data_IF_850881666208
#
_entry.id   IF_850881666208
#
_cell.length_a   1.000
_cell.length_b   1.000
_cell.length_c   1.000
_cell.angle_alpha   90.00
_cell.angle_beta   90.00
_cell.angle_gamma   90.00
#
_symmetry.space_group_name_H-M   'P 1'
#
loop_
_entity.id
_entity.type
_entity.pdbx_description
1 polymer ?
#
# COMPACT_ATOMS: atom_id res chain seq x y z
N UNK A 1 13.79 30.13 28.81
CA UNK A 1 12.82 29.99 27.37
C UNK A 1 12.30 28.63 27.06
N UNK A 2 10.86 29.28 26.18
CA UNK A 2 10.23 28.07 25.98
C UNK A 2 10.70 28.07 24.30
N UNK A 3 11.00 26.74 23.80
CA UNK A 3 11.26 26.42 22.80
C UNK A 3 10.11 26.40 21.88
N UNK A 4 10.22 26.74 20.73
CA UNK A 4 9.51 26.65 19.52
C UNK A 4 9.67 25.60 18.59
N UNK A 5 8.76 24.67 18.62
CA UNK A 5 8.72 23.52 17.59
C UNK A 5 7.60 23.80 16.96
N UNK A 6 8.19 23.59 15.26
CA UNK A 6 7.13 23.63 14.44
C UNK A 6 6.53 22.18 14.21
N UNK A 7 5.54 22.12 14.09
CA UNK A 7 4.96 20.61 13.90
C UNK A 7 3.66 20.53 12.58
N UNK A 8 4.68 19.83 11.69
CA UNK A 8 3.77 19.86 9.84
C UNK A 8 2.77 18.30 10.84
N UNK A 9 1.53 19.05 10.53
CA UNK A 9 0.56 17.95 10.81
C UNK A 9 0.49 17.38 9.09
N UNK A 10 0.05 16.09 9.01
CA UNK A 10 -0.63 15.37 7.60
C UNK A 10 -1.58 16.15 6.98
N UNK A 11 -1.95 16.97 7.40
CA UNK A 11 -3.21 17.99 6.98
C UNK A 11 -2.51 19.38 6.16
N UNK A 12 -1.30 19.55 6.19
CA UNK A 12 -0.09 20.10 5.47
C UNK A 12 -0.25 21.74 6.55
N UNK A 13 -1.29 21.57 7.51
CA UNK A 13 -1.08 22.65 8.54
C UNK A 13 0.10 22.61 9.45
N UNK A 14 0.75 24.07 9.70
CA UNK A 14 1.70 23.68 10.53
C UNK A 14 1.44 24.49 11.80
N UNK A 15 1.15 23.73 12.81
CA UNK A 15 0.96 23.74 14.45
C UNK A 15 2.54 24.23 14.88
N UNK A 16 2.60 25.47 15.63
CA UNK A 16 4.02 26.06 16.37
C UNK A 16 3.25 25.75 17.94
N UNK A 17 4.43 24.39 18.60
CA UNK A 17 4.12 24.25 19.90
C UNK A 17 5.10 25.18 20.99
N UNK A 18 4.62 25.44 22.09
CA UNK A 18 5.68 26.52 22.86
C UNK A 18 6.04 25.20 23.82
N UNK A 19 6.93 24.43 23.66
CA UNK A 19 7.56 23.46 25.01
C UNK A 19 8.73 24.07 25.82
N UNK A 20 8.61 23.39 26.89
CA UNK A 20 9.85 24.14 27.50
C UNK A 20 11.07 23.01 27.82
N UNK A 21 12.18 23.24 27.41
CA UNK A 21 13.28 22.07 27.70
C UNK A 21 13.03 21.07 28.85
N UNK A 22 12.75 21.29 29.61
CA UNK A 22 12.51 20.43 30.69
C UNK A 22 10.81 19.49 30.96
N UNK A 23 10.56 19.61 29.65
CA UNK A 23 9.16 19.37 29.38
C UNK A 23 9.14 17.37 28.74
N UNK A 24 9.08 16.50 29.04
CA UNK A 24 9.32 15.22 28.86
C UNK A 24 8.81 14.87 27.79
N UNK A 25 9.18 13.38 26.84
CA UNK A 25 8.42 13.24 25.80
C UNK A 25 7.31 13.04 26.18
N UNK A 26 6.60 12.21 27.32
CA UNK A 26 5.10 12.15 27.49
C UNK A 26 3.98 13.29 27.58
N UNK A 27 4.72 14.48 28.50
CA UNK A 27 3.90 15.72 28.01
C UNK A 27 4.05 16.66 26.90
N UNK A 28 4.89 16.19 26.00
CA UNK A 28 4.88 16.86 24.75
C UNK A 28 3.83 16.10 24.23
N UNK A 29 4.06 14.54 23.86
CA UNK A 29 3.19 13.95 23.31
C UNK A 29 1.69 14.03 23.67
N UNK A 30 1.40 14.68 24.91
CA UNK A 30 -0.06 15.03 25.34
C UNK A 30 -0.58 16.50 24.83
N UNK A 31 0.95 17.40 24.76
CA UNK A 31 0.59 18.48 23.70
C UNK A 31 -0.09 18.27 22.73
N UNK A 32 0.87 17.42 21.95
CA UNK A 32 0.29 17.12 20.66
C UNK A 32 -1.01 16.48 20.26
N UNK A 33 -1.95 15.88 21.31
CA UNK A 33 -2.89 15.15 21.43
C UNK A 33 -4.04 16.16 21.69
N UNK A 34 -3.61 17.32 22.17
CA UNK A 34 -4.95 18.45 22.62
C UNK A 34 -4.81 19.53 20.98
N UNK A 35 -4.10 19.45 20.18
CA UNK A 35 -4.01 19.89 19.09
C UNK A 35 -5.08 19.39 17.83
N UNK A 36 -4.85 17.93 18.52
CA UNK A 36 -5.82 17.21 17.66
C UNK A 36 -7.56 17.29 18.03
N UNK A 37 -8.09 18.08 19.32
CA UNK A 37 -9.53 18.20 19.32
C UNK A 37 -9.70 19.03 18.96
N UNK A 38 -9.53 20.05 17.80
CA UNK A 38 -9.90 20.69 16.92
C UNK A 38 -10.19 20.35 15.59
N UNK A 39 -10.15 19.63 15.47
CA UNK A 39 -9.96 19.12 13.43
C UNK A 39 -11.06 18.33 12.90
N UNK A 40 -11.38 17.22 13.58
CA UNK A 40 -12.13 16.16 13.17
C UNK A 40 -12.81 15.50 13.80
N UNK A 41 -13.88 14.97 14.03
CA UNK A 41 -14.43 13.98 14.87
C UNK A 41 -13.44 12.59 14.89
N UNK A 42 -12.65 12.61 13.44
CA UNK A 42 -12.32 11.43 13.04
C UNK A 42 -10.56 11.52 13.39
N UNK A 43 -9.95 12.63 13.59
CA UNK A 43 -8.62 12.95 14.87
C UNK A 43 -8.91 12.49 16.16
N UNK A 44 -10.16 12.71 17.03
CA UNK A 44 -10.25 12.27 18.38
C UNK A 44 -10.36 10.84 18.44
N UNK A 45 -10.50 9.87 17.76
CA UNK A 45 -10.16 8.96 17.84
C UNK A 45 -8.68 8.06 17.77
N UNK A 46 -7.15 8.94 17.38
CA UNK A 46 -6.36 8.28 16.89
C UNK A 46 -5.79 8.32 18.31
N UNK A 47 -5.00 7.25 18.56
CA UNK A 47 -5.29 6.81 19.99
C UNK A 47 -3.27 6.84 20.20
N UNK A 48 -2.95 6.92 19.16
CA UNK A 48 -1.25 7.00 19.27
C UNK A 48 -0.67 8.51 18.37
N UNK A 49 0.38 8.90 19.31
CA UNK A 49 1.40 9.81 18.29
C UNK A 49 2.66 9.52 19.08
N UNK A 50 3.78 8.96 17.64
CA UNK A 50 4.60 8.29 17.17
C UNK A 50 5.68 9.83 17.30
N UNK A 51 6.34 10.32 17.91
CA UNK A 51 7.59 11.45 17.68
C UNK A 51 8.50 10.70 16.89
N UNK A 52 8.79 10.95 16.00
CA UNK A 52 9.90 10.88 14.66
C UNK A 52 11.07 11.81 15.40
N UNK A 53 12.32 11.63 15.56
CA UNK A 53 13.34 12.87 15.59
C UNK A 53 14.85 11.88 14.71
N UNK A 54 15.34 12.95 13.40
CA UNK A 54 16.38 12.30 13.25
C UNK A 54 15.52 10.51 12.27
N UNK A 55 14.53 10.58 11.62
CA UNK A 55 14.20 9.31 11.18
C UNK A 55 14.43 8.12 12.83
N UNK A 56 14.26 7.99 13.97
CA UNK A 56 14.45 7.38 14.47
C UNK A 56 13.22 7.33 15.76
N UNK A 57 12.49 6.84 16.21
CA UNK A 57 11.20 6.48 16.47
C UNK A 57 11.76 6.70 18.24
N UNK A 58 10.85 8.06 18.79
CA UNK A 58 10.68 8.08 20.42
C UNK A 58 10.08 7.67 20.90
N UNK A 59 10.80 6.06 21.95
CA UNK A 59 10.35 4.91 22.74
C UNK A 59 10.19 5.47 24.01
N UNK A 60 11.21 6.35 24.83
CA UNK A 60 11.58 6.47 26.24
C UNK A 60 10.27 7.81 26.16
N UNK A 61 9.40 7.41 27.00
CA UNK A 61 8.58 8.46 27.82
C UNK A 61 8.96 9.73 28.55
N UNK A 62 9.97 9.34 29.76
CA UNK A 62 10.23 9.94 30.92
C UNK A 62 11.69 10.52 30.47
N UNK A 63 12.14 10.50 29.21
CA UNK A 63 13.48 11.73 29.26
C UNK A 63 12.94 13.01 28.11
N UNK A 64 13.26 14.23 28.79
CA UNK A 64 13.47 14.95 28.16
C UNK A 64 13.66 15.31 26.72
N UNK A 65 13.12 16.50 26.30
CA UNK A 65 12.67 17.19 24.80
C UNK A 65 14.70 17.05 24.55
N UNK A 66 15.27 17.20 25.58
CA UNK A 66 17.03 17.75 25.16
C UNK A 66 17.48 16.30 25.00
N UNK A 67 17.77 15.56 25.72
CA UNK A 67 18.26 14.12 26.08
C UNK A 67 17.52 13.34 24.49
N UNK A 68 16.16 13.28 23.58
CA UNK A 68 15.76 12.92 22.99
C UNK A 68 16.56 13.87 21.12
N UNK A 69 17.30 14.75 21.81
CA UNK A 69 17.68 15.93 20.91
C UNK A 69 17.06 16.35 20.13
N UNK A 70 15.71 16.99 20.57
CA UNK A 70 14.57 18.08 20.42
C UNK A 70 15.08 19.63 20.81
N UNK A 71 15.26 20.58 19.59
CA UNK A 71 15.68 21.87 20.08
C UNK A 71 15.00 22.55 18.72
N UNK A 72 14.77 23.93 19.14
CA UNK A 72 14.75 25.22 17.90
C UNK A 72 14.92 24.94 16.97
N UNK A 73 16.29 24.63 16.47
CA UNK A 73 16.71 24.20 14.63
C UNK A 73 16.80 22.87 14.64
N UNK A 74 15.77 22.15 14.79
CA UNK A 74 15.73 21.03 14.72
C UNK A 74 14.12 20.22 14.22
N UNK A 75 14.10 19.57 12.82
CA UNK A 75 12.51 19.57 12.49
C UNK A 75 12.11 18.18 12.83
N UNK A 76 11.04 18.22 13.38
CA UNK A 76 10.25 17.51 14.43
C UNK A 76 9.42 16.60 13.19
N UNK A 77 9.17 15.49 12.77
CA UNK A 77 8.09 15.16 12.17
C UNK A 77 7.58 14.14 12.96
N UNK A 78 6.16 14.09 12.88
CA UNK A 78 5.47 13.67 14.03
C UNK A 78 4.30 12.36 13.05
N UNK A 79 4.59 11.33 12.97
CA UNK A 79 3.99 10.51 12.19
C UNK A 79 2.48 10.13 13.66
N UNK A 80 1.36 10.34 13.17
CA UNK A 80 0.55 9.65 13.47
C UNK A 80 0.05 8.06 13.70
N UNK A 81 -0.18 7.31 14.09
CA UNK A 81 -0.26 6.03 13.81
C UNK A 81 -1.60 5.96 14.27
N UNK A 82 -2.60 6.26 13.12
CA UNK A 82 -3.62 5.43 13.01
C UNK A 82 -3.29 4.12 13.62
N UNK A 83 -4.11 3.81 15.24
CA UNK A 83 -4.24 2.51 15.39
C UNK A 83 -5.53 1.98 14.56
N UNK A 84 -5.43 0.94 13.96
CA UNK A 84 -6.92 0.11 13.63
C UNK A 84 -7.30 0.51 14.61
N UNK A 85 -8.53 1.32 14.67
CA UNK A 85 -9.87 1.86 15.28
C UNK A 85 -10.33 -0.25 16.25
N UNK A 86 -9.62 0.24 17.74
CA UNK A 86 -9.45 -0.97 18.40
C UNK A 86 -11.51 -0.96 18.39
N UNK A 87 -12.01 -1.53 17.84
CA UNK A 87 -13.68 -1.57 17.87
C UNK A 87 -14.48 -0.49 18.62
N UNK A 88 -14.76 0.46 17.42
CA UNK A 88 -16.07 1.51 18.10
C UNK A 88 -17.40 0.59 18.09
N UNK A 89 -17.20 -0.87 17.62
CA UNK A 89 -18.08 -2.36 18.51
C UNK A 89 -18.37 -2.40 20.00
N UNK A 90 -18.38 -1.39 21.02
CA UNK A 90 -18.65 -1.24 22.11
C UNK A 90 -19.01 -0.51 22.71
N UNK A 91 -19.54 0.92 22.36
CA UNK A 91 -20.71 1.51 22.91
C UNK A 91 -21.94 1.88 22.68
N UNK A 92 -22.61 1.35 21.47
CA UNK A 92 -23.76 1.28 20.81
C UNK A 92 -24.12 0.60 20.76
N UNK A 93 -25.59 -0.13 21.50
CA UNK A 93 -26.37 -0.71 20.84
C UNK A 93 -27.44 -0.82 19.92
N UNK A 94 -26.67 -1.75 19.02
CA UNK A 94 -27.73 -1.09 17.66
C UNK A 94 -26.58 -0.33 15.83
N UNK A 95 -25.29 -0.73 16.40
CA UNK A 95 -24.48 -0.58 15.47
C UNK A 95 -24.60 -1.85 14.14
N UNK A 96 -25.45 -1.15 13.43
CA UNK A 96 -25.65 -2.51 12.01
C UNK A 96 -24.22 -2.02 10.94
N UNK A 97 -24.16 -3.51 10.05
CA UNK A 97 -23.09 -3.55 9.22
C UNK A 97 -22.41 -2.72 8.36
N UNK A 98 -22.83 -1.03 8.54
CA UNK A 98 -22.54 -0.22 7.77
C UNK A 98 -21.29 1.10 8.04
N UNK A 99 -20.58 0.94 9.02
CA UNK A 99 -19.33 1.80 9.26
C UNK A 99 -18.48 1.45 8.15
N UNK A 100 -18.69 2.01 6.88
CA UNK A 100 -17.52 2.23 6.27
C UNK A 100 -16.50 3.52 6.33
N UNK A 101 -15.47 2.79 6.82
CA UNK A 101 -14.17 3.65 7.44
C UNK A 101 -13.55 4.32 5.69
N UNK A 102 -13.92 5.61 4.99
CA UNK A 102 -12.95 6.33 4.02
C UNK A 102 -12.19 7.44 4.70
N UNK A 103 -10.84 6.69 4.55
CA UNK A 103 -9.53 7.84 4.81
C UNK A 103 -9.32 8.61 3.89
N UNK A 104 -9.31 10.02 4.25
CA UNK A 104 -8.25 10.78 3.07
C UNK A 104 -6.96 11.33 3.59
N UNK A 105 -6.02 10.75 2.95
CA UNK A 105 -4.56 10.99 3.79
C UNK A 105 -4.31 12.61 2.85
N UNK A 106 -3.97 13.42 3.98
CA UNK A 106 -3.44 15.00 3.66
C UNK A 106 -1.98 14.94 3.22
N UNK A 107 -1.34 15.80 2.31
CA UNK A 107 -0.41 16.16 2.09
C UNK A 107 0.95 15.85 2.25
N UNK A 108 0.98 14.13 2.11
CA UNK A 108 2.46 13.67 2.15
C UNK A 108 2.70 13.28 0.68
N UNK A 109 4.17 13.46 1.01
CA UNK A 109 4.54 12.76 -0.59
C UNK A 109 4.74 11.26 -0.72
N UNK A 110 5.25 10.60 0.23
CA UNK A 110 4.54 9.22 0.38
C UNK A 110 3.70 8.46 1.80
N UNK A 111 3.28 7.42 1.29
CA UNK A 111 2.51 6.61 2.19
C UNK A 111 3.73 5.65 2.82
N UNK A 112 3.77 5.85 4.02
CA UNK A 112 4.84 5.05 5.00
C UNK A 112 5.09 3.41 4.76
N UNK A 113 5.65 3.07 4.49
CA UNK A 113 6.23 1.11 5.39
C UNK A 113 5.09 1.11 6.35
N UNK A 114 4.52 0.38 6.05
CA UNK A 114 2.74 -0.69 6.63
C UNK A 114 2.17 0.38 7.56
N UNK A 115 1.66 1.47 6.87
CA UNK A 115 1.38 2.78 7.17
C UNK A 115 -0.07 2.25 7.49
N UNK A 116 -1.08 1.16 7.22
CA UNK A 116 -2.48 0.77 7.69
C UNK A 116 -2.37 -0.79 7.61
N UNK A 117 -1.42 -1.38 7.76
CA UNK A 117 -1.30 -2.45 7.76
C UNK A 117 -2.43 -3.56 8.73
N UNK A 118 -2.88 -4.46 8.42
CA UNK A 118 -4.11 -5.05 8.96
C UNK A 118 -5.41 -4.32 9.49
N UNK A 119 -5.65 -3.11 8.49
CA UNK A 119 -7.04 -2.50 8.55
C UNK A 119 -7.75 -3.19 8.33
N UNK A 120 -8.75 -3.94 8.87
CA UNK A 120 -9.27 -5.10 8.15
C UNK A 120 -10.69 -4.40 8.28
N UNK A 121 -11.12 -3.10 8.73
CA UNK A 121 -12.32 -2.67 8.68
C UNK A 121 -12.58 -1.42 7.38
N UNK A 122 -10.93 -1.20 7.00
CA UNK A 122 -10.75 0.00 5.62
C UNK A 122 -11.63 -0.61 4.75
N UNK A 123 -12.50 0.73 3.82
CA UNK A 123 -13.21 -0.32 3.15
C UNK A 123 -13.30 0.58 1.39
N UNK A 124 -12.64 1.89 1.87
CA UNK A 124 -12.53 3.23 0.93
C UNK A 124 -11.02 3.86 1.77
N UNK A 125 -10.22 4.02 0.30
CA UNK A 125 -9.24 5.18 0.37
C UNK A 125 -9.05 6.42 -0.47
N UNK A 126 -8.97 7.44 0.04
CA UNK A 126 -8.78 8.54 -1.40
C UNK A 126 -7.24 9.07 -0.93
N UNK A 127 -6.34 8.96 -1.97
CA UNK A 127 -4.92 9.20 -1.80
C UNK A 127 -4.82 10.41 -2.46
N UNK A 128 -4.15 11.80 -1.77
CA UNK A 128 -4.03 12.88 -2.44
C UNK A 128 -3.10 12.98 -3.53
N UNK A 129 -3.18 14.18 -4.79
CA UNK A 129 -2.35 14.33 -5.30
C UNK A 129 -0.68 14.59 -5.18
N UNK A 130 -0.68 14.78 -4.06
CA UNK A 130 0.49 15.01 -3.50
C UNK A 130 1.53 14.21 -3.50
N UNK A 131 1.13 12.59 -3.38
CA UNK A 131 1.82 11.07 -3.24
C UNK A 131 1.90 10.68 -4.13
N UNK A 132 3.76 10.46 -4.14
CA UNK A 132 4.34 9.73 -5.37
C UNK A 132 4.93 8.43 -5.02
N UNK A 133 4.54 8.37 -3.87
CA UNK A 133 4.88 6.64 -3.37
C UNK A 133 3.82 6.37 -2.10
N UNK A 134 3.60 4.67 -2.33
CA UNK A 134 3.17 3.96 -1.69
C UNK A 134 4.16 2.41 -0.81
N UNK A 135 4.46 3.20 0.64
CA UNK A 135 5.41 2.46 0.84
C UNK A 135 5.13 0.77 1.14
N UNK A 136 6.14 0.13 1.28
CA UNK A 136 5.88 -1.78 1.31
C UNK A 136 5.05 -1.79 2.46
N UNK A 137 4.26 -3.07 2.32
CA UNK A 137 2.86 -3.08 3.03
C UNK A 137 1.87 -2.31 3.64
N UNK A 138 2.09 -1.09 2.84
CA UNK A 138 1.41 0.01 3.41
C UNK A 138 -0.32 -0.30 3.82
N UNK A 139 -1.20 -0.82 3.33
CA UNK A 139 -2.29 -1.79 2.64
C UNK A 139 -2.27 -3.02 3.00
N UNK A 140 -1.32 -3.87 3.15
CA UNK A 140 -1.02 -4.93 3.25
C UNK A 140 -2.08 -5.88 4.82
N UNK A 141 -2.97 -6.21 4.30
CA UNK A 141 -4.29 -7.16 5.17
C UNK A 141 -5.55 -6.40 5.44
N UNK A 142 -5.51 -5.31 4.66
CA UNK A 142 -6.74 -4.69 4.48
C UNK A 142 -8.22 -5.13 4.11
N UNK A 143 -8.14 -6.68 4.21
CA UNK A 143 -9.48 -7.50 3.57
C UNK A 143 -10.88 -6.67 2.98
N UNK A 144 -11.12 -5.76 3.94
CA UNK A 144 -12.13 -5.27 3.28
C UNK A 144 -12.19 -3.75 2.11
N UNK A 145 -11.14 -3.61 1.94
CA UNK A 145 -11.11 -2.41 1.44
C UNK A 145 -11.23 -3.08 -0.20
N UNK A 146 -12.21 -2.13 -0.65
CA UNK A 146 -13.02 -2.29 -1.97
C UNK A 146 -11.90 -1.27 -3.14
N UNK A 147 -12.32 0.40 -2.15
CA UNK A 147 -11.64 1.10 -3.69
C UNK A 147 -10.73 2.07 -3.07
N UNK A 148 -9.15 2.09 -3.47
CA UNK A 148 -8.51 3.40 -3.96
C UNK A 148 -8.52 4.00 -4.70
N UNK A 149 -8.70 5.35 -4.27
CA UNK A 149 -8.84 6.39 -5.54
C UNK A 149 -7.18 6.54 -5.36
N UNK A 150 -6.36 6.36 -6.71
CA UNK A 150 -4.41 6.96 -6.57
C UNK A 150 -4.63 7.68 -7.60
N UNK A 151 -3.68 8.82 -6.79
CA UNK A 151 -3.27 10.07 -7.47
C UNK A 151 -2.36 9.90 -8.90
N UNK A 152 -3.07 10.63 -9.63
CA UNK A 152 -2.17 11.03 -11.33
C UNK A 152 -0.76 10.75 -10.54
N UNK A 153 -0.42 11.19 -10.06
CA UNK A 153 1.22 11.70 -9.70
C UNK A 153 1.38 10.58 -8.92
N UNK A 154 1.41 9.63 -8.70
CA UNK A 154 1.83 8.16 -8.08
C UNK A 154 3.25 7.22 -9.30
N UNK A 155 4.05 7.23 -8.54
CA UNK A 155 5.21 6.83 -9.42
C UNK A 155 5.63 5.51 -9.09
N UNK A 156 5.44 5.23 -7.91
CA UNK A 156 6.00 3.78 -7.15
C UNK A 156 4.90 3.08 -6.13
N UNK A 157 4.55 1.58 -5.90
CA UNK A 157 3.88 0.99 -5.81
C UNK A 157 4.77 0.05 -5.36
N UNK A 158 5.37 -0.14 -4.04
CA UNK A 158 6.44 -1.21 -3.08
C UNK A 158 5.94 -2.32 -2.96
N UNK A 159 6.65 -3.26 -2.43
CA UNK A 159 6.31 -4.72 -2.17
C UNK A 159 5.33 -4.81 -1.16
N UNK A 160 4.34 -5.80 -1.54
CA UNK A 160 3.11 -6.19 -0.67
C UNK A 160 2.01 -5.06 -0.24
N UNK A 161 2.52 -3.78 -1.12
CA UNK A 161 2.09 -3.19 -0.74
C UNK A 161 -0.31 -2.81 -0.62
N UNK A 162 -0.60 -3.58 -1.07
CA UNK A 162 -1.72 -4.07 -1.11
C UNK A 162 -1.81 -5.73 -0.88
N UNK A 163 -0.89 -6.30 -0.12
CA UNK A 163 -0.95 -8.32 -0.08
C UNK A 163 -2.20 -8.18 0.72
N UNK A 164 -2.91 -9.37 0.55
CA UNK A 164 -4.38 -9.97 1.00
C UNK A 164 -5.40 -9.00 1.57
N UNK A 165 -5.80 -7.89 0.27
CA UNK A 165 -6.13 -6.86 0.16
C UNK A 165 -7.84 -7.59 -0.80
N UNK A 166 -8.33 -8.94 -0.08
CA UNK A 166 -9.75 -9.42 -0.51
C UNK A 166 -10.62 -8.82 -0.99
N UNK A 167 -10.91 -7.55 -1.10
CA UNK A 167 -12.08 -7.18 -1.39
C UNK A 167 -11.65 -5.96 -2.88
N UNK A 168 -10.25 -5.91 -3.08
CA UNK A 168 -9.99 -5.23 -3.65
C UNK A 168 -10.02 -5.59 -5.09
N UNK A 169 -11.05 -3.62 -5.58
CA UNK A 169 -10.72 -3.58 -6.78
C UNK A 169 -9.60 -2.66 -7.63
N UNK A 170 -9.04 -2.67 -8.18
CA UNK A 170 -7.97 -1.44 -8.31
C UNK A 170 -7.86 -1.32 -9.87
N UNK A 171 -7.89 -0.08 -10.57
CA UNK A 171 -6.52 -0.19 -11.60
C UNK A 171 -5.83 1.54 -11.30
N UNK A 172 -4.29 0.55 -11.81
CA UNK A 172 -3.50 1.61 -11.10
C UNK A 172 -3.22 2.83 -12.38
N UNK A 173 -3.09 3.82 -11.83
CA UNK A 173 -2.20 5.13 -12.88
C UNK A 173 -0.80 4.09 -13.95
N UNK A 174 -0.24 5.50 -14.76
CA UNK A 174 1.36 5.11 -15.31
C UNK A 174 1.77 5.25 -13.79
N UNK A 175 2.60 4.00 -13.26
CA UNK A 175 3.43 3.88 -12.44
C UNK A 175 5.15 3.58 -12.88
N UNK A 176 6.10 3.75 -12.55
CA UNK A 176 7.66 3.37 -12.86
C UNK A 176 7.72 1.93 -12.18
N UNK A 177 7.53 1.81 -11.14
CA UNK A 177 7.84 0.58 -10.50
C UNK A 177 6.28 0.13 -9.61
N UNK A 178 6.80 -1.30 -9.61
CA UNK A 178 5.32 -2.07 -9.09
C UNK A 178 6.15 -3.28 -8.16
N UNK A 179 6.19 -3.21 -7.50
CA UNK A 179 7.08 -4.04 -6.13
C UNK A 179 6.20 -5.54 -6.11
N UNK A 180 7.45 -6.17 -5.83
CA UNK A 180 7.02 -7.88 -5.36
C UNK A 180 6.20 -8.27 -4.52
N UNK A 181 5.12 -8.85 -5.02
CA UNK A 181 4.08 -9.41 -4.44
C UNK A 181 3.04 -8.23 -3.97
N UNK A 182 3.24 -6.60 -4.63
CA UNK A 182 2.19 -5.53 -4.10
C UNK A 182 0.93 -5.92 -3.93
N UNK A 183 0.19 -6.81 -5.29
CA UNK A 183 -0.68 -7.75 -5.04
C UNK A 183 -1.20 -8.84 -4.65
N UNK A 184 -0.20 -9.74 -4.09
CA UNK A 184 -0.48 -11.05 -3.55
C UNK A 184 -1.87 -11.45 -3.28
N UNK A 185 -2.55 -12.44 -3.45
CA UNK A 185 -3.71 -12.78 -2.15
C UNK A 185 -5.08 -11.89 -2.57
N UNK A 186 -4.71 -10.79 -3.47
CA UNK A 186 -5.91 -9.96 -3.40
C UNK A 186 -6.89 -10.72 -4.35
N UNK A 187 -8.25 -11.51 -3.57
CA UNK A 187 -8.34 -12.70 -4.14
C UNK A 187 -9.82 -11.86 -5.09
N UNK A 188 -10.94 -11.01 -4.52
CA UNK A 188 -11.11 -10.06 -5.27
C UNK A 188 -11.26 -9.44 -6.84
N UNK A 189 -10.03 -9.20 -7.03
CA UNK A 189 -9.24 -8.09 -8.00
C UNK A 189 -9.63 -9.22 -9.46
N UNK A 190 -10.98 -9.16 -10.29
CA UNK A 190 -11.08 -9.78 -11.21
C UNK A 190 -10.69 -9.89 -12.91
N UNK A 191 -10.04 -8.60 -12.96
CA UNK A 191 -9.60 -7.82 -13.90
C UNK A 191 -8.21 -7.13 -13.51
N UNK A 192 -7.09 -6.79 -14.19
CA UNK A 192 -5.88 -5.94 -14.38
C UNK A 192 -5.17 -5.65 -15.75
N UNK A 193 -5.26 -4.23 -15.88
CA UNK A 193 -4.47 -3.84 -17.06
C UNK A 193 -3.13 -3.47 -16.12
N UNK A 194 -1.71 -3.88 -16.56
CA UNK A 194 -0.66 -3.43 -16.36
C UNK A 194 0.03 -2.28 -17.02
N UNK A 195 -0.06 -0.76 -16.27
CA UNK A 195 0.49 0.18 -17.28
C UNK A 195 1.47 -0.13 -17.83
N UNK A 196 1.69 0.57 -19.15
CA UNK A 196 2.53 0.30 -20.33
C UNK A 196 3.61 1.13 -19.98
N UNK A 197 4.09 2.04 -18.87
CA UNK A 197 4.96 2.06 -18.48
C UNK A 197 6.21 1.10 -17.73
N UNK A 198 5.24 0.31 -17.47
CA UNK A 198 5.96 -1.28 -16.67
C UNK A 198 6.93 -1.83 -17.73
N UNK A 199 8.06 -1.98 -17.35
CA UNK A 199 8.91 -3.43 -18.03
C UNK A 199 8.71 -5.08 -17.44
N UNK A 200 8.38 -4.59 -16.13
CA UNK A 200 8.79 -5.79 -15.70
C UNK A 200 7.10 -6.15 -14.73
N UNK A 201 6.50 -7.62 -14.59
CA UNK A 201 5.51 -7.69 -13.26
C UNK A 201 6.35 -8.44 -12.50
N UNK A 202 6.40 -8.06 -11.42
CA UNK A 202 7.34 -8.35 -10.27
C UNK A 202 7.09 -9.36 -9.75
N UNK A 203 8.25 -10.28 -8.93
CA UNK A 203 7.87 -11.76 -8.93
C UNK A 203 6.60 -11.41 -7.04
N UNK A 204 5.80 -12.81 -8.32
CA UNK A 204 4.23 -12.65 -7.00
C UNK A 204 3.79 -12.11 -6.99
N UNK A 205 3.36 -10.52 -8.09
CA UNK A 205 2.66 -9.70 -7.78
C UNK A 205 1.31 -9.95 -7.72
N UNK A 206 0.79 -10.48 -8.15
CA UNK A 206 -0.67 -11.12 -8.40
C UNK A 206 -0.73 -12.64 -8.32
N UNK A 207 -0.05 -13.18 -7.38
CA UNK A 207 0.02 -14.62 -6.74
C UNK A 207 -0.99 -14.49 -5.93
N UNK A 208 -1.90 -16.00 -6.07
CA UNK A 208 -3.39 -16.15 -5.73
C UNK A 208 -4.35 -15.09 -5.80
N UNK A 209 -4.28 -14.43 -6.53
CA UNK A 209 -5.15 -13.54 -7.01
C UNK A 209 -6.40 -14.90 -7.82
N UNK A 210 -7.48 -15.54 -7.37
CA UNK A 210 -7.87 -16.62 -7.19
C UNK A 210 -8.96 -16.08 -8.25
N UNK A 211 -9.46 -14.89 -8.13
CA UNK A 211 -10.60 -14.18 -9.18
C UNK A 211 -10.10 -13.40 -9.83
N UNK A 212 -8.67 -13.88 -10.81
CA UNK A 212 -8.28 -13.23 -11.86
C UNK A 212 -8.92 -13.44 -13.15
N UNK A 213 -9.53 -12.90 -14.33
CA UNK A 213 -10.24 -13.94 -15.06
C UNK A 213 -9.54 -13.41 -16.25
N UNK A 214 -8.45 -11.95 -16.21
CA UNK A 214 -8.11 -11.58 -17.47
C UNK A 214 -7.10 -10.91 -16.96
N UNK A 215 -6.24 -10.26 -17.39
CA UNK A 215 -4.51 -10.02 -17.36
C UNK A 215 -4.24 -9.16 -18.65
N UNK A 216 -4.19 -7.94 -18.90
CA UNK A 216 -3.22 -7.21 -20.36
C UNK A 216 -2.46 -6.44 -19.80
N UNK A 217 -1.40 -7.32 -20.64
CA UNK A 217 -0.38 -7.46 -20.18
C UNK A 217 0.39 -5.55 -21.23
N UNK A 218 0.97 -5.06 -21.00
CA UNK A 218 1.60 -3.97 -21.62
C UNK A 218 2.92 -4.25 -22.93
N UNK A 219 2.89 -3.60 -23.83
CA UNK A 219 3.29 -4.01 -25.30
C UNK A 219 4.85 -3.64 -25.20
N UNK A 220 5.31 -3.10 -24.09
CA UNK A 220 6.83 -3.30 -23.85
C UNK A 220 7.07 -3.95 -23.05
N UNK A 221 6.53 -4.73 -22.36
CA UNK A 221 6.66 -5.45 -21.37
C UNK A 221 8.32 -6.75 -21.94
N UNK A 222 8.71 -6.45 -21.02
CA UNK A 222 10.30 -7.51 -21.35
C UNK A 222 10.30 -8.81 -20.21
N UNK A 223 9.70 -8.42 -18.93
CA UNK A 223 9.65 -9.72 -18.28
C UNK A 223 8.77 -9.95 -17.15
N UNK A 224 8.04 -11.19 -17.32
CA UNK A 224 7.06 -11.82 -15.98
C UNK A 224 7.88 -12.36 -14.77
N UNK A 225 7.64 -11.86 -13.88
CA UNK A 225 8.59 -12.06 -12.58
C UNK A 225 8.00 -13.82 -12.65
N UNK A 226 9.17 -14.32 -11.71
CA UNK A 226 8.67 -15.91 -10.88
C UNK A 226 7.32 -15.61 -10.28
N UNK A 227 6.61 -16.76 -9.68
CA UNK A 227 5.50 -16.99 -9.36
C UNK A 227 4.33 -15.78 -9.56
N UNK A 228 4.64 -14.79 -10.55
CA UNK A 228 3.51 -13.66 -10.85
C UNK A 228 2.04 -13.63 -11.08
N UNK A 229 1.63 -14.54 -11.82
CA UNK A 229 0.01 -15.15 -11.60
C UNK A 229 0.31 -16.36 -11.17
N UNK A 230 1.09 -16.88 -10.00
CA UNK A 230 0.71 -18.33 -9.38
C UNK A 230 -0.47 -18.62 -8.66
N UNK A 231 -1.84 -19.66 -9.47
CA UNK A 231 -2.58 -19.55 -8.53
C UNK A 231 -3.76 -18.60 -8.37
N UNK A 232 -3.72 -18.24 -9.70
CA UNK A 232 -4.76 -16.92 -10.48
C UNK A 232 -5.51 -18.17 -11.24
N UNK A 233 -6.38 -19.20 -10.64
CA UNK A 233 -7.08 -20.12 -10.89
C UNK A 233 -8.21 -19.57 -11.78
N UNK A 234 -8.93 -18.65 -11.75
CA UNK A 234 -9.94 -18.19 -12.65
C UNK A 234 -9.44 -17.45 -14.02
N UNK A 235 -7.81 -17.38 -14.19
CA UNK A 235 -7.56 -16.84 -15.33
C UNK A 235 -7.34 -17.99 -17.06
N UNK A 236 -8.40 -17.01 -17.43
CA UNK A 236 -8.81 -18.39 -18.59
C UNK A 236 -7.80 -18.41 -20.29
N UNK A 237 -7.18 -17.26 -20.11
CA UNK A 237 -6.34 -16.95 -21.24
C UNK A 237 -5.44 -15.80 -20.44
N UNK A 238 -4.17 -15.63 -21.59
CA UNK A 238 -3.06 -14.52 -21.29
C UNK A 238 -2.20 -14.59 -22.78
N UNK A 239 -2.28 -13.60 -23.26
CA UNK A 239 -1.87 -12.89 -24.37
C UNK A 239 -0.20 -11.98 -24.34
N UNK A 240 0.70 -13.01 -24.19
CA UNK A 240 2.06 -12.38 -24.24
C UNK A 240 2.41 -12.12 -24.46
N UNK A 241 2.75 -10.28 -24.64
CA UNK A 241 3.28 -9.73 -25.82
C UNK A 241 4.84 -9.98 -26.62
N UNK A 242 4.93 -9.36 -27.55
CA UNK A 242 6.19 -10.33 -28.62
C UNK A 242 7.26 -9.46 -28.26
N UNK A 243 7.63 -8.99 -27.00
CA UNK A 243 8.54 -7.80 -26.35
C UNK A 243 9.07 -8.74 -24.86
N UNK A 244 8.36 -9.75 -24.48
CA UNK A 244 8.29 -10.39 -23.18
C UNK A 244 9.62 -11.49 -23.54
N UNK A 245 11.00 -11.19 -23.21
CA UNK A 245 12.09 -11.81 -23.44
C UNK A 245 11.91 -13.34 -21.81
N UNK A 246 11.05 -12.97 -21.12
CA UNK A 246 11.61 -13.84 -19.57
C UNK A 246 10.25 -14.46 -19.52
N UNK A 247 10.00 -15.45 -19.14
CA UNK A 247 9.21 -15.87 -18.30
C UNK A 247 9.28 -16.54 -16.93
N UNK A 248 8.95 -15.92 -15.80
CA UNK A 248 9.62 -16.55 -14.92
C UNK A 248 8.98 -17.83 -14.10
N UNK A 249 10.27 -18.65 -13.26
CA UNK A 249 9.48 -19.88 -12.35
C UNK A 249 8.66 -19.94 -12.26
N UNK A 250 7.26 -20.88 -12.13
CA UNK A 250 6.04 -21.04 -11.69
C UNK A 250 4.70 -19.79 -12.14
N UNK A 251 5.50 -19.34 -12.85
CA UNK A 251 4.71 -17.44 -13.45
C UNK A 251 2.82 -17.83 -13.26
N UNK A 252 2.59 -18.84 -14.11
CA UNK A 252 0.93 -19.34 -14.23
C UNK A 252 1.04 -20.64 -13.66
N UNK A 253 2.11 -20.76 -12.77
CA UNK A 253 1.52 -22.39 -12.22
C UNK A 253 0.47 -21.98 -11.16
N UNK A 254 -0.42 -23.69 -11.41
CA UNK A 254 -1.90 -23.18 -10.32
C UNK A 254 -2.96 -21.99 -11.11
N UNK A 255 -2.58 -21.77 -12.71
CA UNK A 255 -3.72 -21.44 -13.12
C UNK A 255 -4.62 -22.66 -13.95
N UNK A 256 -5.55 -22.84 -12.95
CA UNK A 256 -6.63 -24.49 -13.36
C UNK A 256 -7.51 -23.78 -14.71
N UNK A 257 -7.63 -22.90 -14.56
CA UNK A 257 -8.83 -22.17 -15.82
C UNK A 257 -7.67 -21.94 -17.40
N UNK A 258 -6.88 -21.53 -16.89
CA UNK A 258 -5.70 -21.36 -17.83
C UNK A 258 -5.86 -22.20 -19.08
N UNK A 259 -6.43 -21.96 -20.03
CA UNK A 259 -6.12 -23.22 -21.37
C UNK A 259 -5.00 -23.34 -22.31
N UNK A 260 -5.13 -21.72 -22.45
CA UNK A 260 -4.03 -21.91 -23.63
C UNK A 260 -3.26 -20.32 -23.44
N UNK A 261 -2.60 -20.21 -23.49
CA UNK A 261 -1.42 -19.29 -23.76
C UNK A 261 -0.48 -18.63 -24.87
N UNK A 262 -0.78 -17.54 -25.53
CA UNK A 262 -0.11 -17.23 -26.44
C UNK A 262 1.07 -16.42 -26.05
N UNK A 263 1.96 -17.33 -26.61
CA UNK A 263 3.52 -16.97 -26.04
C UNK A 263 4.83 -16.56 -27.13
N UNK A 264 5.33 -15.81 -27.67
CA UNK A 264 6.39 -15.31 -28.46
C UNK A 264 7.61 -16.87 -28.18
N UNK A 265 8.22 -17.07 -29.66
CA UNK A 265 8.96 -17.54 -30.10
C UNK A 265 10.23 -17.41 -28.96
N UNK A 266 10.21 -16.33 -29.00
CA UNK A 266 11.32 -15.69 -28.15
C UNK A 266 11.77 -15.57 -26.56
N UNK A 267 10.66 -15.68 -25.92
CA UNK A 267 10.63 -15.88 -25.01
C UNK A 267 11.35 -16.92 -24.03
N UNK A 268 11.87 -16.88 -22.75
CA UNK A 268 12.82 -18.08 -22.19
C UNK A 268 11.56 -18.60 -21.30
N UNK A 269 10.62 -19.42 -21.06
CA UNK A 269 10.03 -20.04 -20.40
C UNK A 269 11.28 -20.58 -19.19
N UNK A 270 11.07 -20.16 -18.10
CA UNK A 270 11.96 -21.02 -16.89
C UNK A 270 10.78 -21.96 -16.36
N UNK A 271 11.35 -23.27 -15.77
CA UNK A 271 10.72 -24.35 -15.18
C UNK A 271 9.28 -23.86 -14.38
N UNK A 272 8.19 -24.99 -14.73
CA UNK A 272 7.17 -24.77 -14.27
C UNK A 272 6.16 -23.32 -14.77
N UNK A 273 6.85 -22.43 -15.62
CA UNK A 273 5.80 -21.02 -16.07
C UNK A 273 4.80 -21.62 -16.02
N UNK A 274 3.97 -22.34 -16.91
CA UNK A 274 2.86 -22.97 -17.14
C UNK A 274 2.49 -24.77 -16.55
N UNK A 275 1.82 -24.52 -16.28
CA UNK A 275 0.82 -26.13 -15.87
C UNK A 275 1.03 -27.27 -17.42
N UNK A 276 1.08 -28.26 -16.97
CA UNK A 276 1.05 -29.17 -18.13
C UNK A 276 -0.23 -29.58 -18.96
N UNK A 277 -1.35 -28.56 -18.52
CA UNK A 277 -3.12 -28.84 -19.00
C UNK A 277 -2.31 -27.40 -20.43
N UNK A 278 -1.92 -27.09 -19.76
CA UNK A 278 -1.66 -25.31 -20.97
C UNK A 278 -1.07 -25.80 -22.18
N UNK A 279 -1.97 -25.46 -23.47
CA UNK A 279 -1.77 -25.61 -24.94
C UNK A 279 -0.84 -23.96 -24.77
N UNK A 280 0.22 -24.05 -25.51
CA UNK A 280 1.19 -22.75 -25.97
C UNK A 280 1.39 -22.83 -27.22
N UNK A 281 0.66 -21.59 -27.66
CA UNK A 281 0.05 -21.39 -28.97
C UNK A 281 1.45 -20.03 -29.21
N UNK A 282 2.40 -20.40 -30.21
CA UNK A 282 3.07 -19.87 -30.57
C UNK A 282 2.45 -18.74 -31.47
N UNK A 283 2.84 -17.36 -31.00
CA UNK A 283 2.07 -16.25 -31.72
C UNK A 283 2.80 -16.13 -33.31
N UNK A 284 1.98 -16.34 -34.51
CA UNK A 284 2.85 -16.35 -35.74
C UNK A 284 3.54 -14.78 -36.05
N UNK A 285 3.15 -13.88 -35.47
CA UNK A 285 4.19 -12.66 -35.53
C UNK A 285 3.34 -11.63 -36.79
#
# INVERSE_FOLDING_TARGET
MALKISVQQLSGEVAVIEAVPATTIREFKRQLKALQRGVDELTCNMSLVEVMVDDQRLTDNDETLAEAGISEDKAVTVAFIIKPVECLCKEAAGCDEESLLVVTIPGVAVIPLEAFIDARHLVRVTIPDTVAAIGEGAFAGCISLQQVDLPSSLTSIEARAFQSCSSLQLQIPSVTHLGARAFADCSGLETFQVPSSLRCVASGCFRSCSSLKSVVLGDEMTEIGAEAFKGCSSLTAVEVPESVRIIGRDAFAGCSSLVSAAVPKSAQLRPGAFDSHVTLVCDPG
#
